data_IF_062971195752
#
_entry.id   IF_062971195752
#
_cell.length_a   1.000
_cell.length_b   1.000
_cell.length_c   1.000
_cell.angle_alpha   90.00
_cell.angle_beta   90.00
_cell.angle_gamma   90.00
#
_symmetry.space_group_name_H-M   'P 1'
#
loop_
_entity.id
_entity.type
_entity.pdbx_description
1 polymer ?
#
# COMPACT_ATOMS: atom_id res chain seq x y z
N UNK A 1 0.30 29.89 -18.85
CA UNK A 1 -1.17 29.49 -18.58
C UNK A 1 -1.21 28.21 -17.77
N UNK A 2 -0.91 28.32 -16.61
CA UNK A 2 -0.97 27.16 -15.29
C UNK A 2 -1.54 26.36 -15.24
N UNK A 3 -1.83 25.35 -16.18
CA UNK A 3 -2.72 24.46 -16.02
C UNK A 3 -2.72 23.39 -14.15
N UNK A 4 -3.83 24.61 -14.03
CA UNK A 4 -3.77 24.15 -12.05
C UNK A 4 -4.74 22.93 -11.96
N UNK A 5 -3.71 21.52 -12.32
CA UNK A 5 -4.34 20.25 -11.94
C UNK A 5 -4.74 20.38 -10.64
N UNK A 6 -5.84 20.66 -10.27
CA UNK A 6 -6.48 20.67 -9.21
C UNK A 6 -6.67 18.84 -8.40
N UNK A 7 -5.34 18.58 -8.03
CA UNK A 7 -5.03 17.05 -7.42
C UNK A 7 -6.62 17.13 -6.47
N UNK A 8 -7.49 16.62 -6.55
CA UNK A 8 -8.46 16.15 -5.10
C UNK A 8 -7.84 16.07 -4.19
N UNK A 9 -6.96 16.90 -3.48
CA UNK A 9 -6.71 17.40 -2.16
C UNK A 9 -8.41 17.12 -1.52
N UNK A 10 -8.22 15.92 -1.09
CA UNK A 10 -9.08 15.59 0.08
C UNK A 10 -8.34 16.12 1.36
N UNK A 11 -8.53 17.63 1.62
CA UNK A 11 -7.98 18.45 2.93
C UNK A 11 -8.80 17.40 3.73
N UNK A 12 -8.99 16.43 4.26
CA UNK A 12 -8.95 15.71 5.36
C UNK A 12 -8.63 16.13 6.56
N UNK A 13 -9.24 17.55 7.03
CA UNK A 13 -8.49 18.36 8.28
C UNK A 13 -9.49 18.18 9.34
N UNK A 14 -8.96 18.32 10.49
CA UNK A 14 -9.73 17.91 11.66
C UNK A 14 -9.49 19.25 12.65
N UNK A 15 -10.20 19.36 12.79
CA UNK A 15 -10.04 21.20 14.28
C UNK A 15 -10.39 20.80 15.47
N UNK A 16 -9.11 20.89 15.87
CA UNK A 16 -8.43 20.43 17.32
C UNK A 16 -8.26 21.99 18.00
N UNK A 17 -9.06 22.27 19.21
CA UNK A 17 -8.52 23.83 20.10
C UNK A 17 -8.80 24.97 18.92
N UNK A 18 -9.02 25.06 17.97
CA UNK A 18 -9.45 26.12 16.62
C UNK A 18 -8.62 26.18 16.14
N UNK A 19 -7.58 25.36 15.66
CA UNK A 19 -6.36 25.18 15.19
C UNK A 19 -7.00 23.59 13.64
N UNK A 20 -7.00 24.59 12.66
CA UNK A 20 -7.39 23.23 11.33
C UNK A 20 -5.68 23.23 10.91
N UNK A 21 -5.87 21.64 10.81
CA UNK A 21 -4.32 20.93 10.55
C UNK A 21 -5.08 20.09 9.63
N UNK A 22 -3.67 18.95 8.73
CA UNK A 22 -4.45 17.73 7.96
C UNK A 22 -3.92 16.49 8.57
N UNK A 23 -4.75 16.10 8.58
CA UNK A 23 -4.43 14.39 8.67
C UNK A 23 -2.90 14.31 8.24
N UNK A 24 -2.53 12.95 9.56
CA UNK A 24 -1.47 12.59 9.30
C UNK A 24 -1.50 11.19 8.26
N UNK A 25 -0.62 10.85 7.76
CA UNK A 25 -0.70 9.24 7.12
C UNK A 25 -1.01 8.43 7.96
N UNK A 26 -1.09 8.10 9.31
CA UNK A 26 -1.83 7.31 10.22
C UNK A 26 -3.08 6.97 10.23
N UNK A 27 -3.57 8.61 10.36
CA UNK A 27 -5.03 9.03 10.43
C UNK A 27 -5.79 8.47 8.88
N UNK A 28 -5.46 8.64 7.81
CA UNK A 28 -5.32 8.41 6.82
C UNK A 28 -5.78 6.84 6.30
N UNK A 29 -4.86 6.29 7.02
CA UNK A 29 -4.44 4.74 7.17
C UNK A 29 -5.73 4.23 7.91
N UNK A 30 -5.79 5.09 9.01
CA UNK A 30 -6.94 4.06 9.56
C UNK A 30 -8.54 4.86 9.52
N UNK A 31 -8.68 5.61 8.67
CA UNK A 31 -9.64 6.12 7.83
C UNK A 31 -10.05 4.90 6.60
N UNK A 32 -9.38 4.30 5.93
CA UNK A 32 -9.40 3.76 5.40
C UNK A 32 -9.53 2.23 5.71
N UNK A 33 -9.39 1.97 6.79
CA UNK A 33 -9.35 0.65 7.01
C UNK A 33 -8.18 -0.07 7.80
N UNK A 34 -6.96 0.40 7.09
CA UNK A 34 -5.74 -0.21 6.68
C UNK A 34 -5.04 -0.26 8.58
N UNK A 35 -4.22 -1.17 8.80
CA UNK A 35 -3.47 -1.49 10.13
C UNK A 35 -2.29 0.28 10.22
N UNK A 36 -2.25 -0.09 11.18
CA UNK A 36 -1.64 0.90 11.52
C UNK A 36 -0.36 1.01 10.69
N UNK A 37 0.69 2.08 10.93
CA UNK A 37 1.69 2.33 9.70
C UNK A 37 2.20 1.27 8.85
N UNK A 38 0.56 0.85 7.95
CA UNK A 38 0.74 0.13 6.61
C UNK A 38 1.45 0.96 6.04
N UNK A 39 1.41 2.11 5.67
CA UNK A 39 2.31 3.22 4.31
C UNK A 39 3.70 3.32 5.21
N UNK A 40 4.17 3.08 6.27
CA UNK A 40 5.26 3.48 6.91
C UNK A 40 6.49 2.26 6.64
N UNK A 41 7.23 2.20 5.66
CA UNK A 41 8.42 1.44 5.26
C UNK A 41 9.80 1.91 5.43
N UNK A 42 9.88 2.83 5.90
CA UNK A 42 11.21 3.74 6.20
C UNK A 42 11.84 2.65 7.33
N UNK A 43 11.96 1.82 7.79
CA UNK A 43 13.02 0.51 8.67
C UNK A 43 14.16 0.85 8.34
N UNK A 44 14.97 1.37 7.46
CA UNK A 44 16.08 1.39 7.43
C UNK A 44 16.47 2.71 7.87
N UNK A 45 17.47 3.19 9.09
CA UNK A 45 18.25 4.42 9.30
C UNK A 45 19.40 4.47 9.05
N UNK A 46 19.78 5.87 8.27
CA UNK A 46 20.50 6.33 7.92
C UNK A 46 21.43 6.67 9.17
N UNK A 47 22.75 5.82 9.88
CA UNK A 47 23.52 5.98 11.13
C UNK A 47 24.05 7.30 11.13
N UNK A 48 24.39 8.06 10.36
CA UNK A 48 25.18 9.93 10.24
C UNK A 48 23.77 10.47 10.03
N UNK A 49 22.92 10.80 9.57
CA UNK A 49 21.94 11.07 9.59
C UNK A 49 20.75 11.43 10.69
N UNK A 50 20.31 9.91 11.28
CA UNK A 50 18.89 9.34 11.49
C UNK A 50 18.16 9.52 10.64
N UNK A 51 17.89 9.56 9.72
CA UNK A 51 16.65 9.83 8.25
C UNK A 51 16.52 7.78 8.37
N UNK A 52 15.23 7.99 7.94
CA UNK A 52 14.60 6.50 7.29
C UNK A 52 14.85 6.36 5.86
N UNK A 53 14.73 5.04 5.02
CA UNK A 53 14.89 5.31 3.69
C UNK A 53 14.38 3.73 3.63
N UNK A 54 13.83 3.45 2.68
CA UNK A 54 13.18 2.70 1.87
C UNK A 54 14.20 2.43 0.28
N UNK A 55 13.82 0.94 -0.03
CA UNK A 55 14.25 0.41 -1.63
C UNK A 55 13.34 0.14 -2.42
N UNK A 56 13.67 0.78 -3.72
CA UNK A 56 12.69 0.71 -4.87
C UNK A 56 13.12 -1.07 -5.36
N UNK A 57 12.44 -1.45 -6.30
CA UNK A 57 12.60 -2.91 -6.77
C UNK A 57 13.61 -3.09 -7.64
N UNK A 58 14.42 -2.16 -7.66
CA UNK A 58 15.83 -1.78 -8.72
C UNK A 58 16.88 -1.70 -7.85
N UNK A 59 16.69 -1.87 -6.23
CA UNK A 59 17.75 -1.60 -5.17
C UNK A 59 18.07 -0.34 -5.45
N UNK A 60 17.13 0.41 -5.57
CA UNK A 60 17.45 2.14 -5.35
C UNK A 60 17.10 2.76 -4.04
N UNK A 61 17.52 3.35 -3.43
CA UNK A 61 17.52 4.19 -1.78
C UNK A 61 16.57 5.14 -2.34
N UNK A 62 15.57 5.14 -1.47
CA UNK A 62 14.60 6.37 -1.37
C UNK A 62 14.52 7.34 0.43
N UNK A 63 14.19 8.20 0.57
CA UNK A 63 14.21 8.62 1.43
C UNK A 63 12.74 8.30 1.89
N UNK A 64 12.35 8.66 3.30
CA UNK A 64 10.90 8.13 3.89
C UNK A 64 10.49 9.29 3.60
N UNK A 65 9.50 9.75 3.34
CA UNK A 65 8.60 10.77 2.92
C UNK A 65 7.10 11.02 3.23
N UNK A 66 6.33 11.94 3.79
CA UNK A 66 5.04 11.43 3.89
C UNK A 66 4.20 11.65 2.37
N UNK A 67 4.69 12.31 1.64
CA UNK A 67 3.81 12.67 0.42
C UNK A 67 3.73 11.43 -0.63
N UNK A 68 4.71 10.57 -0.83
CA UNK A 68 4.85 9.01 -1.59
C UNK A 68 3.03 8.71 -0.80
N UNK A 69 3.21 8.73 0.81
CA UNK A 69 2.33 7.55 1.94
C UNK A 69 0.54 8.55 1.55
N UNK A 70 0.76 10.01 1.16
CA UNK A 70 -0.75 9.92 1.04
C UNK A 70 -1.27 10.13 -0.42
N UNK A 71 -0.01 9.97 -1.45
CA UNK A 71 -0.32 9.72 -2.48
C UNK A 71 -0.85 8.32 -2.72
N UNK A 72 -0.25 7.23 -2.35
CA UNK A 72 -0.85 5.95 -2.40
C UNK A 72 -2.16 5.74 -1.62
N UNK A 73 -2.08 6.14 -0.63
CA UNK A 73 -3.71 6.25 0.35
C UNK A 73 -4.85 7.32 -0.51
N UNK A 74 -4.36 7.95 -1.35
CA UNK A 74 -5.35 8.85 -1.99
C UNK A 74 -5.49 7.82 -3.20
N UNK A 75 -4.94 7.27 -3.92
CA UNK A 75 -5.07 6.56 -5.06
C UNK A 75 -5.89 4.83 -4.19
N UNK A 76 -5.51 4.91 -2.98
CA UNK A 76 -6.36 3.25 -2.59
C UNK A 76 -7.57 3.79 -2.54
N UNK A 77 -8.08 2.06 -2.09
CA UNK A 77 -10.08 2.15 -1.54
C UNK A 77 -10.08 1.99 -0.19
N UNK A 78 -11.53 2.21 0.66
CA UNK A 78 -11.68 2.19 1.77
C UNK A 78 -11.88 0.96 1.69
N UNK A 79 -10.98 0.08 2.62
CA UNK A 79 -11.08 -1.04 2.69
C UNK A 79 -12.46 -1.70 3.82
N UNK A 80 -13.15 -0.88 4.57
CA UNK A 80 -14.10 -1.56 5.02
C UNK A 80 -15.29 -1.91 4.09
N UNK A 81 -15.97 -1.07 3.37
CA UNK A 81 -17.10 -1.52 2.08
C UNK A 81 -16.68 -2.71 1.39
N UNK A 82 -15.68 -2.88 1.09
CA UNK A 82 -15.31 -3.99 0.54
C UNK A 82 -14.94 -5.15 0.96
N UNK A 83 -14.40 -5.20 2.12
CA UNK A 83 -14.30 -6.37 3.10
C UNK A 83 -15.92 -6.59 3.20
N UNK A 84 -16.99 -5.74 3.62
CA UNK A 84 -18.23 -6.34 3.60
C UNK A 84 -18.88 -7.01 2.91
N UNK A 85 -18.14 -6.48 1.43
CA UNK A 85 -19.10 -6.85 -0.01
C UNK A 85 -18.26 -8.20 -0.26
N UNK A 86 -16.91 -8.40 0.20
CA UNK A 86 -16.22 -9.93 -0.16
C UNK A 86 -16.71 -10.59 1.07
N UNK A 87 -16.58 -10.78 2.37
CA UNK A 87 -17.24 -11.59 2.93
C UNK A 87 -18.68 -12.10 2.67
N UNK A 88 -19.78 -11.49 1.97
CA UNK A 88 -20.78 -11.84 1.52
C UNK A 88 -20.27 -12.74 0.20
N UNK A 89 -19.39 -12.72 -1.01
CA UNK A 89 -19.05 -12.80 -1.66
C UNK A 89 -18.39 -14.39 -1.61
N UNK A 90 -17.48 -14.24 -0.46
CA UNK A 90 -16.74 -15.48 -0.10
C UNK A 90 -17.72 -16.63 0.76
N UNK A 91 -18.93 -16.19 1.24
CA UNK A 91 -19.82 -17.39 1.83
C UNK A 91 -20.24 -17.87 0.39
N UNK A 92 -20.28 -17.69 -0.67
CA UNK A 92 -20.77 -18.70 -2.04
C UNK A 92 -19.53 -19.20 -2.81
N UNK A 93 -18.59 -19.01 -2.13
CA UNK A 93 -17.13 -19.76 -3.12
C UNK A 93 -17.14 -21.17 -2.84
N UNK A 94 -16.53 -22.08 -3.49
CA UNK A 94 -15.94 -23.37 -2.92
C UNK A 94 -14.88 -23.12 -1.87
N UNK A 95 -14.47 -23.59 -1.27
CA UNK A 95 -13.29 -23.60 -0.37
C UNK A 95 -12.03 -23.96 -1.15
N UNK A 96 -11.22 -22.88 -0.65
CA UNK A 96 -9.57 -22.95 -1.41
C UNK A 96 -10.04 -22.04 -2.64
N UNK A 97 -10.66 -20.54 -2.77
CA UNK A 97 -10.82 -20.08 -3.55
C UNK A 97 -9.26 -19.08 -4.19
N UNK A 98 -9.24 -19.02 -4.89
CA UNK A 98 -7.57 -17.93 -4.82
C UNK A 98 -7.89 -16.63 -5.95
N UNK A 99 -7.11 -15.73 -5.49
CA UNK A 99 -7.48 -14.40 -6.12
C UNK A 99 -5.86 -14.04 -6.28
N UNK A 100 -6.28 -13.22 -7.69
CA UNK A 100 -5.19 -12.54 -8.02
C UNK A 100 -5.54 -11.17 -7.96
N UNK A 101 -4.70 -10.13 -8.03
CA UNK A 101 -4.82 -8.62 -8.04
C UNK A 101 -3.78 -7.67 -9.58
N UNK A 102 -5.03 -6.83 -9.82
CA UNK A 102 -4.33 -6.10 -10.66
C UNK A 102 -4.30 -4.31 -10.36
N UNK A 103 -3.59 -3.88 -10.64
CA UNK A 103 -3.24 -2.92 -10.48
C UNK A 103 -3.56 -2.32 -8.75
N UNK A 104 -3.31 -3.29 -7.86
CA UNK A 104 -3.16 -3.68 -6.64
C UNK A 104 -2.62 -2.39 -5.58
N UNK A 105 -2.00 -1.01 -6.12
CA UNK A 105 -1.60 -0.39 -5.18
C UNK A 105 -0.53 -0.81 -4.44
N UNK A 106 -1.40 -0.06 -2.85
CA UNK A 106 -0.91 -1.01 -1.21
C UNK A 106 -1.07 -2.29 -1.10
N UNK A 107 -2.06 -2.98 -1.58
CA UNK A 107 -2.35 -3.66 -0.89
C UNK A 107 -3.66 -4.32 -0.77
N UNK A 108 -4.60 -3.14 -0.48
CA UNK A 108 -5.59 -3.31 -0.21
C UNK A 108 -6.45 -4.25 -0.46
N UNK A 109 -6.73 -5.17 -1.88
CA UNK A 109 -7.62 -5.99 -1.86
C UNK A 109 -6.58 -7.72 -1.61
N UNK A 110 -5.77 -7.73 -1.22
CA UNK A 110 -4.72 -8.95 -0.98
C UNK A 110 -4.84 -8.93 0.33
N UNK A 111 -4.88 -7.96 1.40
CA UNK A 111 -5.11 -7.54 2.43
C UNK A 111 -6.15 -8.13 3.03
N UNK A 112 -7.80 -7.49 2.41
CA UNK A 112 -9.18 -8.34 2.86
C UNK A 112 -8.65 -9.50 2.69
N UNK A 113 -8.57 -10.02 1.30
CA UNK A 113 -8.92 -11.69 1.01
C UNK A 113 -8.44 -12.64 1.64
N UNK A 114 -6.95 -12.38 2.03
CA UNK A 114 -6.27 -13.34 2.86
C UNK A 114 -7.13 -13.55 4.81
N UNK A 115 -7.48 -11.71 4.77
CA UNK A 115 -8.01 -12.20 6.36
C UNK A 115 -9.48 -13.09 6.02
N UNK A 116 -10.24 -12.80 4.95
CA UNK A 116 -11.17 -14.08 4.27
C UNK A 116 -10.81 -15.14 4.74
N UNK A 117 -9.81 -15.29 3.78
CA UNK A 117 -9.50 -16.72 3.50
C UNK A 117 -8.10 -17.28 3.56
N UNK A 118 -7.79 -16.71 4.62
CA UNK A 118 -6.33 -17.04 4.42
C UNK A 118 -5.21 -16.73 3.85
N UNK A 119 -4.05 -16.60 4.64
CA UNK A 119 -2.42 -16.51 3.67
C UNK A 119 -2.55 -17.50 2.96
N UNK A 120 -1.49 -16.84 2.11
CA UNK A 120 -1.38 -17.16 0.81
C UNK A 120 -2.27 -17.38 -0.20
N UNK A 121 -3.91 -16.91 -0.04
CA UNK A 121 -4.61 -17.43 -0.79
C UNK A 121 -4.82 -16.53 -2.44
N UNK A 122 -4.28 -14.98 -2.26
CA UNK A 122 -3.72 -14.19 -3.26
C UNK A 122 -2.28 -14.35 -3.85
N UNK A 123 -2.65 -15.03 -4.90
CA UNK A 123 -1.75 -15.71 -5.52
C UNK A 123 -0.27 -15.02 -6.24
N UNK A 124 -0.65 -13.68 -6.58
CA UNK A 124 -0.38 -12.96 -7.26
C UNK A 124 -0.56 -11.41 -7.45
N UNK A 125 0.09 -10.41 -7.10
CA UNK A 125 -0.54 -8.76 -7.41
C UNK A 125 0.39 -8.40 -8.67
N UNK A 126 -0.01 -7.10 -9.08
CA UNK A 126 0.57 -6.45 -10.11
C UNK A 126 0.31 -4.76 -9.97
N UNK A 127 1.69 -4.35 -9.81
CA UNK A 127 1.59 -2.81 -9.63
C UNK A 127 2.95 -2.09 -10.15
N UNK A 128 2.41 -1.20 -10.86
CA UNK A 128 4.15 -0.49 -11.68
C UNK A 128 4.31 0.81 -10.73
N UNK A 129 3.94 1.42 -9.71
CA UNK A 129 4.57 2.70 -8.98
C UNK A 129 5.14 1.74 -7.81
N UNK A 130 6.75 2.76 -7.83
CA UNK A 130 7.42 2.45 -6.86
C UNK A 130 7.46 1.98 -5.43
N UNK A 131 6.48 2.76 -5.02
CA UNK A 131 6.32 3.02 -3.78
C UNK A 131 5.26 2.41 -3.30
N UNK A 132 4.34 1.74 -3.74
CA UNK A 132 3.36 0.69 -3.18
C UNK A 132 3.86 -0.39 -3.63
N UNK A 133 4.63 -0.80 -4.68
CA UNK A 133 5.19 -1.85 -4.71
C UNK A 133 6.26 -2.34 -3.26
N UNK A 134 6.93 -1.44 -2.57
CA UNK A 134 8.10 -1.41 -2.25
C UNK A 134 6.90 -1.61 -0.17
N UNK A 135 5.68 -1.19 -0.54
CA UNK A 135 4.51 -1.21 0.56
C UNK A 135 4.14 -2.88 0.66
N UNK A 136 3.80 -3.04 -0.65
CA UNK A 136 3.44 -4.58 -0.59
C UNK A 136 4.56 -5.44 -0.83
N UNK A 137 5.60 -5.80 -0.73
CA UNK A 137 7.01 -6.45 -1.12
C UNK A 137 7.22 -6.43 1.30
N UNK A 138 6.97 -5.29 1.97
CA UNK A 138 6.76 -5.25 2.85
C UNK A 138 6.16 -5.91 3.84
N UNK A 139 4.56 -6.05 3.47
CA UNK A 139 3.57 -6.31 4.25
C UNK A 139 3.38 -7.84 3.68
N UNK A 140 3.52 -8.41 2.66
CA UNK A 140 3.19 -9.40 2.01
C UNK A 140 4.38 -10.90 1.93
N UNK A 141 5.85 -9.78 1.75
CA UNK A 141 6.38 -10.65 1.78
C UNK A 141 7.18 -11.58 3.15
N UNK A 142 7.78 -12.63 2.82
CA UNK A 142 7.98 -13.25 3.80
C UNK A 142 10.02 -12.84 4.24
N UNK A 143 10.08 -12.17 5.25
CA UNK A 143 11.01 -11.72 5.70
C UNK A 143 12.73 -12.51 5.71
N UNK A 144 12.60 -14.04 5.46
CA UNK A 144 13.38 -15.28 6.12
C UNK A 144 13.80 -15.52 4.59
N UNK A 145 13.41 -15.50 2.99
CA UNK A 145 14.05 -16.10 2.10
C UNK A 145 13.51 -15.46 0.59
N UNK A 146 15.22 -14.95 -0.13
CA UNK A 146 14.95 -14.26 -1.13
C UNK A 146 14.34 -14.78 -2.34
N UNK A 147 14.18 -15.96 -2.08
CA UNK A 147 13.18 -16.89 -2.94
C UNK A 147 11.89 -16.70 -3.39
N UNK A 148 11.90 -16.88 -2.44
CA UNK A 148 9.82 -16.94 -2.65
C UNK A 148 9.19 -15.66 -3.36
N UNK A 149 10.26 -14.86 -4.30
CA UNK A 149 9.87 -13.40 -5.27
C UNK A 149 8.84 -13.98 -6.30
N UNK A 150 7.76 -15.20 -6.50
CA UNK A 150 6.59 -15.66 -7.36
C UNK A 150 5.69 -14.84 -7.28
N UNK A 151 4.97 -14.68 -5.94
CA UNK A 151 3.67 -14.15 -5.11
C UNK A 151 3.47 -12.55 -6.06
N UNK A 152 4.32 -11.83 -6.11
CA UNK A 152 4.21 -10.57 -6.76
C UNK A 152 5.42 -10.43 -8.32
N UNK A 153 4.20 -10.06 -9.44
CA UNK A 153 4.96 -10.10 -10.02
C UNK A 153 5.19 -8.03 -10.42
N UNK A 154 6.52 -7.75 -9.91
CA UNK A 154 6.86 -6.29 -10.43
C UNK A 154 7.52 -6.48 -11.44
N UNK A 155 7.33 -5.32 -12.56
CA UNK A 155 8.10 -5.02 -13.26
C UNK A 155 9.33 -4.34 -13.22
N UNK A 156 11.13 -4.88 -12.75
CA UNK A 156 11.60 -4.20 -12.74
C UNK A 156 12.39 -3.91 -14.07
N UNK A 157 12.07 -2.68 -13.85
CA UNK A 157 12.93 -1.97 -15.35
C UNK A 157 11.92 -1.09 -16.26
N UNK A 158 12.24 0.12 -16.29
CA UNK A 158 11.52 0.56 -18.07
C UNK A 158 12.72 0.02 -18.53
N UNK A 159 11.91 -0.73 -19.27
CA UNK A 159 12.76 -0.96 -20.74
C UNK A 159 12.82 0.62 -21.73
N UNK A 160 13.65 1.41 -21.46
CA UNK A 160 13.54 2.13 -22.91
C UNK A 160 13.46 1.72 -24.17
N UNK A 161 11.85 2.07 -24.76
CA UNK A 161 11.34 1.76 -25.86
C UNK A 161 11.98 3.41 -26.97
#
# INVERSE_FOLDING_TARGET
>A
KESSGQSLNLNNTVRQNMVVRRLTPLECERLQGFPDHWTDIGEWYDSQTGEGYWFDSCGKRHKTADSPRYKALGNSIALPPWKWLLKRLCGNYERDATMASLFDGIGGFPLIWEQLNGRGTCLWASEIEEFPIAVTKRRFGTLEEPGDMGRFLFPCGKEEL
#
